data_IF_889107158892
#
_entry.id   IF_889107158892
#
_cell.length_a   1.000
_cell.length_b   1.000
_cell.length_c   1.000
_cell.angle_alpha   90.00
_cell.angle_beta   90.00
_cell.angle_gamma   90.00
#
_symmetry.space_group_name_H-M   'P 1'
#
loop_
_entity.id
_entity.type
_entity.pdbx_description
1 polymer ?
#
# COMPACT_ATOMS: atom_id res chain seq x y z
N UNK A 1 -4.50 11.38 11.03
CA UNK A 1 -4.73 10.86 9.25
C UNK A 1 -4.48 9.36 9.51
N UNK A 2 -5.45 8.27 9.32
CA UNK A 2 -5.11 7.13 8.95
C UNK A 2 -4.02 6.10 7.73
N UNK A 3 -3.39 5.40 7.81
CA UNK A 3 -2.51 4.67 6.83
C UNK A 3 -2.76 4.64 6.18
N UNK A 4 -2.97 4.32 4.41
CA UNK A 4 -3.35 3.05 3.73
C UNK A 4 -1.94 2.62 3.18
N UNK A 5 -1.98 1.29 4.17
CA UNK A 5 -0.75 0.24 3.67
C UNK A 5 -1.55 -0.75 2.01
N UNK A 6 -0.41 -0.06 1.18
CA UNK A 6 -0.45 -1.35 0.24
C UNK A 6 0.71 -2.22 -0.35
N UNK A 7 -0.10 -3.18 -0.68
CA UNK A 7 1.32 -4.30 -0.95
C UNK A 7 1.22 -4.59 -2.35
N UNK A 8 2.41 -4.44 -2.74
CA UNK A 8 2.79 -4.18 -4.52
C UNK A 8 3.85 -5.75 -4.59
N UNK A 9 3.82 -5.75 -5.46
CA UNK A 9 4.67 -6.69 -6.25
C UNK A 9 4.62 -8.08 -7.28
N UNK A 10 5.42 -9.23 -7.94
CA UNK A 10 4.93 -9.68 -8.66
C UNK A 10 4.00 -10.75 -8.52
N UNK A 11 3.09 -11.22 -9.36
CA UNK A 11 1.95 -11.74 -9.53
C UNK A 11 2.65 -13.42 -8.81
N UNK A 12 1.97 -14.12 -7.75
CA UNK A 12 2.10 -15.38 -7.23
C UNK A 12 2.93 -15.50 -6.20
N UNK A 13 3.37 -13.79 -5.31
CA UNK A 13 4.49 -14.15 -4.11
C UNK A 13 4.04 -13.84 -2.82
N UNK A 14 2.44 -13.77 -3.00
CA UNK A 14 1.67 -14.20 -1.86
C UNK A 14 1.40 -12.64 -1.25
N UNK A 15 1.50 -12.14 -2.03
CA UNK A 15 0.39 -10.26 -1.41
C UNK A 15 -1.22 -10.58 -0.47
N UNK A 16 -1.96 -12.00 -1.05
CA UNK A 16 -3.26 -11.93 -0.70
C UNK A 16 -2.66 -12.36 0.46
N UNK A 17 -2.07 -13.36 0.77
CA UNK A 17 -1.84 -13.97 2.13
C UNK A 17 -1.52 -12.91 3.22
N UNK A 18 -0.41 -12.65 2.57
CA UNK A 18 0.12 -11.29 3.74
C UNK A 18 -0.94 -10.46 4.28
N UNK A 19 -2.08 -10.11 3.21
CA UNK A 19 -2.97 -9.02 2.97
C UNK A 19 -4.14 -9.40 4.33
N UNK A 20 -4.49 -10.90 4.02
CA UNK A 20 -5.04 -12.13 4.87
C UNK A 20 -4.80 -12.37 6.61
N UNK A 21 -3.51 -12.21 6.35
CA UNK A 21 -2.93 -11.69 8.14
C UNK A 21 -3.07 -10.66 8.45
N UNK A 22 -2.75 -9.72 8.10
CA UNK A 22 -2.85 -8.25 8.62
C UNK A 22 -4.48 -7.77 8.69
N UNK A 23 -5.52 -8.41 8.13
CA UNK A 23 -6.83 -8.45 8.21
C UNK A 23 -7.36 -9.00 9.17
N UNK A 24 -6.71 -9.32 10.20
CA UNK A 24 -7.10 -10.68 11.56
C UNK A 24 -6.58 -9.62 12.50
N UNK A 25 -6.22 -8.03 12.75
CA UNK A 25 -6.16 -7.26 13.24
C UNK A 25 -7.00 -6.49 13.39
N UNK A 26 -7.95 -5.74 14.39
CA UNK A 26 -8.94 -5.33 14.61
C UNK A 26 -9.17 -3.73 14.01
N UNK A 27 -8.02 -3.29 13.79
CA UNK A 27 -7.33 -1.97 13.37
C UNK A 27 -7.04 -1.90 11.59
N UNK A 28 -7.47 -2.49 10.61
CA UNK A 28 -7.37 -2.72 9.23
C UNK A 28 -8.58 -2.47 9.03
N UNK A 29 -8.90 -1.81 8.21
CA UNK A 29 -10.17 -1.74 6.79
C UNK A 29 -9.69 -2.58 5.50
N UNK A 30 -10.14 -3.41 4.71
CA UNK A 30 -10.31 -3.93 3.77
C UNK A 30 -10.63 -2.49 2.66
N UNK A 31 -9.38 -2.58 1.90
CA UNK A 31 -9.55 -1.25 0.81
C UNK A 31 -9.72 -1.68 -0.37
N UNK A 32 -10.70 -2.22 -1.12
CA UNK A 32 -10.58 -2.54 -2.55
C UNK A 32 -10.94 -1.43 -3.72
N UNK A 33 -10.33 -1.58 -4.82
CA UNK A 33 -10.38 -0.99 -5.94
C UNK A 33 -11.48 -0.85 -7.09
N UNK A 34 -12.04 -0.13 -7.87
CA UNK A 34 -12.67 0.15 -8.58
C UNK A 34 -11.64 -0.59 -9.96
N UNK A 35 -12.70 -1.37 -10.99
CA UNK A 35 -12.25 -1.86 -11.64
C UNK A 35 -12.73 -2.00 -13.50
N UNK A 36 -12.17 -2.07 -14.39
CA UNK A 36 -13.55 -2.04 -15.96
C UNK A 36 -13.24 -3.61 -16.28
N UNK A 37 -12.19 -4.32 -15.84
CA UNK A 37 -12.09 -5.53 -16.00
C UNK A 37 -13.28 -6.30 -15.51
N UNK A 38 -13.40 -7.27 -16.19
CA UNK A 38 -14.87 -8.57 -16.15
C UNK A 38 -14.62 -9.24 -14.83
N UNK A 39 -15.47 -9.37 -13.75
CA UNK A 39 -15.56 -10.56 -12.62
C UNK A 39 -14.59 -11.77 -12.95
N UNK A 40 -13.60 -12.25 -12.76
CA UNK A 40 -13.39 -13.59 -12.68
C UNK A 40 -14.33 -14.29 -11.71
N UNK A 41 -14.21 -16.10 -12.09
CA UNK A 41 -14.68 -17.03 -11.46
C UNK A 41 -14.31 -17.29 -10.12
N UNK A 42 -15.20 -16.44 -9.29
CA UNK A 42 -15.14 -16.67 -7.56
C UNK A 42 -14.79 -15.39 -6.87
N UNK A 43 -14.42 -14.16 -7.71
CA UNK A 43 -14.76 -13.32 -7.52
C UNK A 43 -15.99 -12.57 -6.39
N UNK A 44 -16.20 -11.28 -6.46
CA UNK A 44 -17.65 -11.01 -5.65
C UNK A 44 -17.52 -9.53 -6.19
N UNK A 45 -18.51 -8.76 -6.93
CA UNK A 45 -18.84 -7.18 -6.92
C UNK A 45 -19.06 -6.55 -5.40
N UNK A 46 -18.17 -5.81 -5.00
CA UNK A 46 -17.49 -4.98 -3.80
C UNK A 46 -17.47 -5.90 -2.26
N UNK A 47 -16.69 -6.73 -2.71
CA UNK A 47 -15.45 -7.69 -2.23
C UNK A 47 -14.36 -7.43 -2.66
N UNK A 48 -14.32 -7.91 -4.00
CA UNK A 48 -12.78 -7.92 -4.38
C UNK A 48 -12.68 -7.04 -4.99
N UNK A 49 -13.66 -6.26 -6.26
CA UNK A 49 -13.21 -5.01 -6.32
C UNK A 49 -14.61 -4.61 -6.72
N UNK A 50 -14.74 -3.27 -6.78
CA UNK A 50 -16.25 -2.41 -7.14
C UNK A 50 -15.56 -2.70 -8.86
N UNK A 51 -16.71 -3.75 -9.89
CA UNK A 51 -16.50 -3.54 -11.20
C UNK A 51 -17.47 -3.20 -11.16
N UNK A 52 -17.09 -2.24 -12.82
CA UNK A 52 -17.98 -0.94 -13.57
C UNK A 52 -17.72 -1.53 -15.03
N UNK A 53 -18.67 -0.55 -16.05
CA UNK A 53 -18.28 -0.68 -17.08
C UNK A 53 -17.11 0.65 -17.28
N UNK A 54 -16.50 0.32 -18.49
CA UNK A 54 -15.02 0.92 -19.03
C UNK A 54 -15.82 2.70 -19.30
N UNK A 55 -17.01 2.94 -19.86
CA UNK A 55 -17.68 4.36 -20.05
C UNK A 55 -17.82 4.76 -18.95
N UNK A 56 -18.38 4.12 -17.75
CA UNK A 56 -18.73 4.59 -16.16
C UNK A 56 -17.55 4.85 -15.87
N UNK A 57 -16.35 4.33 -16.17
CA UNK A 57 -15.22 4.35 -15.35
C UNK A 57 -13.92 5.61 -15.91
N UNK A 58 -14.51 5.85 -17.36
CA UNK A 58 -13.75 6.71 -18.45
C UNK A 58 -14.67 8.69 -17.81
N UNK A 59 -16.13 8.27 -17.59
CA UNK A 59 -16.78 9.38 -17.82
C UNK A 59 -16.70 10.09 -16.55
N UNK A 60 -16.22 9.01 -15.06
CA UNK A 60 -15.76 9.75 -13.81
C UNK A 60 -14.66 9.97 -13.34
N UNK A 61 -13.71 9.49 -14.08
CA UNK A 61 -11.83 9.36 -14.05
C UNK A 61 -12.15 10.48 -12.85
N UNK A 62 -12.32 11.95 -12.63
CA UNK A 62 -12.19 12.54 -11.32
C UNK A 62 -12.73 12.45 -10.19
N UNK A 63 -13.49 11.23 -10.41
CA UNK A 63 -13.60 10.33 -9.08
C UNK A 63 -12.97 9.30 -8.25
N UNK A 64 -11.70 9.13 -9.29
CA UNK A 64 -10.52 8.06 -9.01
C UNK A 64 -9.49 8.67 -8.53
N UNK A 65 -8.69 8.43 -7.58
CA UNK A 65 -6.89 8.08 -7.28
C UNK A 65 -6.65 7.14 -7.62
N UNK A 66 -4.94 7.61 -7.99
CA UNK A 66 -4.10 6.34 -8.24
C UNK A 66 -4.28 4.99 -8.92
N UNK A 67 -5.15 5.74 -10.08
CA UNK A 67 -5.73 5.28 -11.55
C UNK A 67 -4.13 4.62 -12.21
N UNK A 68 -4.31 3.19 -12.78
CA UNK A 68 -3.16 2.64 -13.44
C UNK A 68 -4.37 1.54 -14.57
N UNK A 69 -3.28 1.52 -15.71
CA UNK A 69 -4.18 0.62 -16.72
C UNK A 69 -3.12 -0.91 -16.73
N UNK A 70 -4.08 -1.53 -17.49
CA UNK A 70 -3.39 -2.93 -17.33
C UNK A 70 -4.70 -3.96 -18.54
N UNK A 71 -3.95 -4.36 -18.95
CA UNK A 71 -4.46 -5.32 -20.41
C UNK A 71 -6.09 -4.67 -20.36
N UNK A 72 -5.48 -3.60 -21.04
CA UNK A 72 -6.73 -2.24 -21.57
C UNK A 72 -8.14 -2.18 -20.07
N UNK A 73 -7.39 -2.82 -19.34
CA UNK A 73 -8.60 -2.37 -18.23
C UNK A 73 -8.35 -1.22 -16.99
N UNK A 74 -8.78 -0.27 -16.83
CA UNK A 74 -8.42 0.94 -15.93
C UNK A 74 -8.50 -0.26 -14.11
N UNK A 75 -7.51 0.32 -13.32
CA UNK A 75 -7.59 0.07 -11.75
C UNK A 75 -7.64 1.56 -10.92
N UNK A 76 -8.37 1.65 -10.13
CA UNK A 76 -8.18 2.91 -9.29
C UNK A 76 -8.89 2.68 -8.03
N UNK A 77 -8.63 3.82 -7.01
CA UNK A 77 -9.41 3.90 -5.84
C UNK A 77 -10.60 5.24 -6.03
N UNK A 78 -12.00 4.64 -5.56
CA UNK A 78 -12.44 5.43 -5.67
C UNK A 78 -12.88 6.72 -4.14
N UNK A 79 -12.28 7.91 -4.59
CA UNK A 79 -11.32 8.69 -3.78
C UNK A 79 -12.36 9.05 -2.42
N UNK A 80 -14.43 8.93 -2.87
CA UNK A 80 -15.04 9.39 -1.30
C UNK A 80 -14.90 7.65 -0.49
N UNK A 81 -14.90 6.47 -1.41
CA UNK A 81 -14.49 5.72 -0.75
C UNK A 81 -13.52 5.11 -0.14
N UNK A 82 -12.52 5.47 -0.45
CA UNK A 82 -11.02 5.33 0.22
C UNK A 82 -11.04 6.16 1.48
N UNK A 83 -11.56 7.60 1.31
CA UNK A 83 -11.87 8.59 2.49
C UNK A 83 -12.22 7.79 3.57
N UNK A 84 -13.98 7.31 3.28
CA UNK A 84 -15.10 6.86 4.54
C UNK A 84 -14.13 5.97 4.60
N UNK A 85 -13.42 4.89 4.59
CA UNK A 85 -12.86 3.89 5.03
C UNK A 85 -11.49 3.99 6.02
N UNK A 86 -10.66 5.06 5.71
CA UNK A 86 -9.81 5.88 6.08
C UNK A 86 -10.36 6.48 7.62
N UNK A 87 -11.01 7.34 7.23
CA UNK A 87 -11.39 7.98 8.34
C UNK A 87 -11.88 6.64 9.96
N UNK A 88 -11.81 5.90 9.32
CA UNK A 88 -12.39 5.34 11.08
C UNK A 88 -10.65 4.67 11.21
N UNK A 89 -10.32 3.57 10.27
CA UNK A 89 -8.83 2.80 10.66
C UNK A 89 -8.08 2.64 10.10
N UNK A 90 -6.74 2.52 9.97
CA UNK A 90 -5.45 2.07 9.22
C UNK A 90 -6.46 0.94 7.77
N UNK A 91 -6.01 1.48 6.18
CA UNK A 91 -6.55 0.69 5.29
C UNK A 91 -5.02 0.04 4.79
N UNK A 92 -6.09 -1.03 4.29
CA UNK A 92 -4.50 -2.06 3.19
C UNK A 92 -5.57 -2.56 1.97
N UNK A 93 -4.78 -2.41 1.45
CA UNK A 93 -4.71 -3.44 0.09
C UNK A 93 -3.92 -4.21 -1.12
N UNK A 94 -3.94 -4.21 -1.98
CA UNK A 94 -3.24 -5.23 -2.82
C UNK A 94 -3.21 -4.63 -4.40
N UNK A 95 -2.01 -3.60 -4.81
CA UNK A 95 -2.25 -3.28 -5.89
C UNK A 95 -0.86 -3.34 -6.55
N UNK A 96 -1.23 -2.48 -7.84
CA UNK A 96 0.39 -2.12 -8.99
C UNK A 96 1.17 -1.17 -7.90
N UNK A 97 2.38 -1.59 -8.70
CA UNK A 97 3.23 -0.14 -8.44
C UNK A 97 2.78 0.91 -9.31
N UNK A 98 2.29 0.89 -10.50
CA UNK A 98 1.32 1.82 -11.05
C UNK A 98 0.34 2.92 -10.00
N UNK A 99 -0.28 2.27 -9.50
CA UNK A 99 -1.33 2.19 -8.65
C UNK A 99 -0.83 3.53 -7.70
N UNK A 100 0.12 3.11 -7.01
CA UNK A 100 1.25 3.79 -5.58
C UNK A 100 1.57 5.24 -6.61
N UNK A 101 2.02 4.82 -7.54
CA UNK A 101 2.71 6.36 -8.13
C UNK A 101 1.91 6.63 -8.23
N UNK A 102 0.43 6.96 -8.72
CA UNK A 102 -0.60 7.46 -8.72
C UNK A 102 -1.15 8.42 -7.10
N UNK A 103 -1.00 7.48 -6.45
CA UNK A 103 -1.66 8.10 -5.21
C UNK A 103 -0.53 8.82 -4.46
N UNK A 104 0.92 8.61 -5.04
CA UNK A 104 1.72 9.86 -4.31
C UNK A 104 0.93 11.29 -4.52
N UNK A 105 0.79 12.33 -5.72
CA UNK A 105 0.37 12.79 -6.13
C UNK A 105 -0.98 13.52 -4.76
N UNK A 106 -1.59 13.00 -4.20
CA UNK A 106 -2.96 12.94 -3.57
C UNK A 106 -2.86 13.61 -1.97
N UNK A 107 -1.72 13.63 -1.80
CA UNK A 107 -1.73 14.02 0.11
C UNK A 107 -2.37 12.66 0.91
N UNK A 108 -2.47 11.21 0.02
CA UNK A 108 -2.68 10.25 1.10
C UNK A 108 -1.38 9.60 1.67
N UNK A 109 -1.69 9.27 3.02
CA UNK A 109 -0.75 9.19 3.97
C UNK A 109 -0.42 7.37 3.29
N UNK A 110 0.43 6.98 2.63
CA UNK A 110 0.72 5.70 1.96
C UNK A 110 1.71 4.93 2.56
N UNK A 111 1.78 3.88 3.20
CA UNK A 111 2.66 2.82 3.74
C UNK A 111 2.71 1.90 2.48
N UNK A 112 4.02 2.04 1.33
CA UNK A 112 3.84 0.93 0.09
C UNK A 112 5.01 0.22 0.54
N UNK A 113 4.81 -1.21 0.65
CA UNK A 113 5.20 -2.61 0.55
C UNK A 113 5.52 -3.42 -0.10
N UNK A 114 6.50 -3.42 -1.15
CA UNK A 114 7.15 -3.85 -1.96
C UNK A 114 7.46 -5.89 -1.43
N UNK A 115 6.59 -6.87 -2.14
CA UNK A 115 7.01 -7.84 -1.72
C UNK A 115 7.99 -8.58 -3.25
N UNK A 116 9.18 -8.32 -2.72
CA UNK A 116 10.66 -8.83 -3.73
C UNK A 116 10.86 -10.32 -3.75
N UNK A 117 10.91 -11.08 -4.76
CA UNK A 117 11.46 -12.51 -5.24
C UNK A 117 12.80 -12.50 -5.58
N UNK A 118 14.08 -12.44 -3.86
CA UNK A 118 15.20 -13.11 -4.30
C UNK A 118 15.59 -13.58 -5.16
N UNK A 119 14.53 -14.70 -5.43
CA UNK A 119 15.14 -16.17 -6.30
C UNK A 119 14.12 -16.59 -7.22
N UNK A 120 13.82 -15.26 -8.59
CA UNK A 120 13.08 -15.42 -9.47
C UNK A 120 12.77 -17.24 -10.14
N UNK A 121 13.76 -17.77 -9.45
CA UNK A 121 13.76 -19.31 -10.29
C UNK A 121 13.07 -19.95 -9.47
N UNK A 122 12.49 -19.85 -7.67
CA UNK A 122 11.58 -20.04 -7.32
C UNK A 122 9.88 -19.80 -7.91
N UNK A 123 9.84 -18.90 -7.99
CA UNK A 123 8.79 -18.26 -8.64
C UNK A 123 8.14 -19.05 -9.78
N UNK A 124 9.22 -19.80 -10.80
CA UNK A 124 9.02 -20.62 -11.39
C UNK A 124 8.72 -21.92 -11.17
N UNK A 125 9.45 -22.30 -10.62
CA UNK A 125 9.29 -23.60 -9.43
C UNK A 125 7.91 -23.65 -9.02
N UNK A 126 7.12 -22.44 -8.06
CA UNK A 126 6.26 -22.68 -7.70
C UNK A 126 5.19 -22.68 -8.79
N UNK A 127 4.79 -21.68 -9.87
CA UNK A 127 4.05 -21.63 -10.93
C UNK A 127 4.15 -23.29 -11.68
N UNK A 128 5.16 -23.70 -11.75
CA UNK A 128 4.94 -24.84 -11.95
C UNK A 128 4.26 -25.97 -11.39
N UNK A 129 5.07 -26.15 -10.53
CA UNK A 129 4.03 -26.87 -9.10
C UNK A 129 2.56 -26.57 -9.13
N UNK A 130 1.79 -25.34 -9.52
CA UNK A 130 0.54 -25.49 -9.64
C UNK A 130 -0.24 -25.84 -11.12
N UNK A 131 0.22 -26.39 -11.70
CA UNK A 131 -0.02 -27.09 -12.90
C UNK A 131 -0.37 -26.25 -14.52
N UNK A 132 0.44 -25.35 -13.96
CA UNK A 132 0.50 -23.98 -15.28
C UNK A 132 1.22 -24.50 -16.39
N UNK A 133 1.17 -24.13 -17.74
CA UNK A 133 1.56 -24.46 -18.88
C UNK A 133 2.90 -23.63 -19.05
N UNK A 134 3.86 -24.06 -19.78
CA UNK A 134 4.69 -23.04 -20.16
C UNK A 134 4.75 -21.76 -20.39
N UNK A 135 3.93 -21.81 -21.61
CA UNK A 135 3.65 -20.42 -22.05
C UNK A 135 3.14 -19.71 -20.89
N UNK A 136 2.40 -19.78 -20.41
CA UNK A 136 1.49 -19.07 -19.28
C UNK A 136 2.49 -19.01 -18.10
N UNK A 137 3.76 -19.60 -17.64
CA UNK A 137 4.89 -19.66 -16.85
C UNK A 137 5.82 -18.32 -17.39
N UNK A 138 6.17 -18.71 -18.47
CA UNK A 138 6.89 -17.66 -19.38
C UNK A 138 6.15 -16.15 -19.61
N UNK A 139 4.99 -16.16 -19.50
CA UNK A 139 4.04 -14.75 -19.72
C UNK A 139 4.54 -14.38 -18.55
N UNK A 140 4.18 -15.07 -16.83
CA UNK A 140 4.24 -14.55 -15.58
C UNK A 140 5.87 -14.15 -15.06
N UNK A 141 6.56 -15.01 -15.68
CA UNK A 141 8.10 -14.81 -15.68
C UNK A 141 8.53 -13.45 -16.27
N UNK A 142 8.17 -12.90 -17.29
CA UNK A 142 8.33 -11.76 -17.90
C UNK A 142 7.41 -10.53 -17.61
N UNK A 143 6.10 -11.09 -16.99
CA UNK A 143 5.76 -9.80 -16.33
C UNK A 143 6.68 -9.47 -15.12
N UNK A 144 7.28 -10.80 -14.38
CA UNK A 144 7.76 -10.09 -13.24
C UNK A 144 8.99 -9.46 -13.23
N UNK A 145 9.56 -9.57 -14.39
CA UNK A 145 10.82 -8.88 -14.90
C UNK A 145 10.52 -7.19 -15.26
N UNK A 146 9.48 -7.04 -15.59
CA UNK A 146 8.98 -5.82 -16.11
C UNK A 146 8.38 -5.56 -14.69
N UNK A 147 8.31 -5.85 -13.65
CA UNK A 147 7.68 -5.06 -12.65
C UNK A 147 9.10 -5.21 -11.58
N UNK A 148 9.64 -5.76 -11.82
CA UNK A 148 11.21 -5.87 -11.23
C UNK A 148 12.00 -4.42 -11.94
N UNK A 149 12.25 -4.48 -13.34
CA UNK A 149 12.18 -3.20 -13.37
C UNK A 149 11.72 -1.59 -13.02
N UNK A 150 10.30 -1.73 -13.08
CA UNK A 150 9.80 -0.95 -12.30
C UNK A 150 9.94 -0.46 -10.79
N UNK A 151 9.85 -1.22 -10.30
CA UNK A 151 10.43 -1.53 -8.64
C UNK A 151 11.67 -0.34 -8.57
N UNK A 152 12.81 -1.21 -9.28
CA UNK A 152 14.33 -0.10 -9.47
C UNK A 152 14.38 0.94 -9.81
N UNK A 153 13.35 1.51 -10.73
CA UNK A 153 12.87 3.00 -10.97
C UNK A 153 12.39 3.63 -9.68
N UNK A 154 11.48 2.94 -8.87
CA UNK A 154 10.55 4.02 -8.42
C UNK A 154 11.17 3.32 -6.70
N UNK A 155 12.07 2.47 -6.45
CA UNK A 155 12.52 2.01 -4.95
C UNK A 155 12.30 2.77 -4.24
N UNK A 156 13.16 4.36 -4.08
CA UNK A 156 13.17 4.93 -3.22
C UNK A 156 11.41 5.34 -2.61
N UNK A 157 10.33 4.62 -3.42
CA UNK A 157 9.37 5.02 -2.78
C UNK A 157 8.51 3.63 -1.87
N UNK A 158 9.66 3.13 -1.63
CA UNK A 158 8.88 1.84 -1.71
C UNK A 158 9.51 0.64 -0.37
N UNK A 159 9.19 0.21 0.41
CA UNK A 159 9.69 -0.61 1.76
C UNK A 159 9.55 -1.75 0.73
N UNK A 160 10.76 -2.32 0.80
CA UNK A 160 11.18 -3.42 -0.01
C UNK A 160 11.35 -4.61 1.31
N UNK A 161 10.42 -5.56 1.16
CA UNK A 161 10.50 -6.93 1.97
C UNK A 161 10.38 -8.15 1.05
N UNK A 162 11.83 -9.14 1.23
CA UNK A 162 12.22 -10.66 0.45
C UNK A 162 11.24 -11.33 1.19
N UNK A 163 10.30 -12.49 0.08
CA UNK A 163 9.48 -12.73 0.20
C UNK A 163 10.39 -14.31 0.91
N UNK A 164 11.35 -14.73 0.57
CA UNK A 164 12.43 -15.98 1.09
C UNK A 164 12.69 -15.42 2.40
N UNK A 165 13.27 -13.96 2.84
CA UNK A 165 14.42 -13.64 3.91
C UNK A 165 13.91 -13.36 4.42
N UNK A 166 12.33 -12.89 4.82
CA UNK A 166 11.74 -11.87 5.92
C UNK A 166 10.57 -12.95 5.89
N UNK A 167 10.66 -12.74 7.54
CA UNK A 167 9.20 -13.74 8.10
C UNK A 167 8.19 -12.65 7.94
N UNK A 168 6.70 -13.12 7.39
CA UNK A 168 5.97 -12.36 7.71
C UNK A 168 5.79 -11.53 8.56
N UNK A 169 5.70 -12.08 10.50
CA UNK A 169 5.94 -11.32 11.36
C UNK A 169 6.13 -10.10 11.12
N UNK A 170 7.80 -10.24 10.61
CA UNK A 170 8.78 -8.90 11.05
C UNK A 170 7.88 -8.30 9.90
N UNK A 171 7.22 -8.33 8.74
CA UNK A 171 6.38 -7.14 8.10
C UNK A 171 5.34 -6.67 8.94
N UNK A 172 4.87 -7.78 9.28
CA UNK A 172 3.55 -7.08 10.34
C UNK A 172 4.27 -5.93 11.58
N UNK A 173 5.38 -6.56 11.99
CA UNK A 173 5.99 -5.34 13.10
C UNK A 173 6.37 -4.26 12.55
N UNK A 174 6.96 -4.52 11.22
CA UNK A 174 7.39 -3.17 10.60
C UNK A 174 6.51 -2.41 10.29
N UNK A 175 5.19 -3.00 9.79
CA UNK A 175 4.21 -2.32 8.97
C UNK A 175 3.38 -1.53 10.90
N UNK A 176 3.19 -2.50 11.89
CA UNK A 176 2.35 -1.76 12.97
C UNK A 176 3.56 -0.76 13.76
N UNK A 177 4.62 -0.63 13.58
CA UNK A 177 5.89 0.40 13.53
C UNK A 177 5.98 1.49 12.92
N UNK A 178 5.37 1.59 11.77
CA UNK A 178 5.52 3.06 10.67
C UNK A 178 4.13 2.94 10.60
N UNK A 179 3.28 2.65 10.96
CA UNK A 179 1.88 3.10 10.85
C UNK A 179 1.48 4.35 11.88
N UNK A 180 1.32 5.45 11.79
CA UNK A 180 1.45 6.64 11.99
C UNK A 180 2.79 7.43 12.73
N UNK A 181 3.96 6.74 12.08
CA UNK A 181 5.31 7.75 12.04
C UNK A 181 5.12 8.65 11.14
N UNK A 182 4.66 8.04 10.03
CA UNK A 182 4.36 9.61 8.57
C UNK A 182 3.56 10.61 9.28
N UNK A 183 2.71 10.78 10.37
CA UNK A 183 2.15 11.61 10.85
C UNK A 183 3.43 13.19 11.36
N UNK A 184 4.57 12.59 11.17
CA UNK A 184 5.84 13.49 11.91
C UNK A 184 6.13 14.18 11.30
N UNK A 185 6.27 13.72 9.86
CA UNK A 185 7.18 14.32 8.54
C UNK A 185 6.51 15.39 8.13
N UNK A 186 5.01 15.68 7.77
CA UNK A 186 3.73 16.35 7.28
C UNK A 186 3.39 17.79 8.15
N UNK A 187 3.45 18.40 9.07
CA UNK A 187 3.31 18.94 9.61
C UNK A 187 5.20 20.47 10.62
N UNK A 188 5.73 20.06 9.70
CA UNK A 188 6.98 20.85 10.25
C UNK A 188 6.86 22.26 9.53
N UNK A 189 5.72 22.97 9.79
CA UNK A 189 5.02 24.03 9.24
C UNK A 189 5.37 24.95 10.30
N UNK A 190 4.88 25.03 11.30
CA UNK A 190 4.26 25.57 12.61
C UNK A 190 4.02 24.84 13.90
N UNK A 191 4.87 23.97 14.55
CA UNK A 191 5.12 23.63 16.01
C UNK A 191 5.93 24.42 16.83
N UNK A 192 6.65 25.60 16.41
CA UNK A 192 6.91 26.86 16.93
C UNK A 192 6.33 27.56 18.22
N UNK A 193 4.97 27.35 18.16
CA UNK A 193 4.03 27.84 19.41
C UNK A 193 4.19 26.95 20.31
N UNK A 194 3.99 25.34 19.87
CA UNK A 194 4.31 24.30 20.83
C UNK A 194 5.69 23.82 21.66
N UNK A 195 6.62 24.29 21.06
CA UNK A 195 7.94 24.00 21.05
C UNK A 195 8.69 24.83 22.88
N UNK A 196 9.05 23.97 24.19
CA UNK A 196 10.46 24.75 24.95
C UNK A 196 11.34 25.58 24.08
N UNK A 197 11.85 26.09 24.94
CA UNK A 197 13.76 26.81 24.73
C UNK A 197 14.32 25.64 23.92
N UNK A 198 13.83 24.74 24.44
CA UNK A 198 14.64 23.21 24.33
C UNK A 198 14.45 22.31 23.61
N UNK A 199 13.32 22.68 22.42
CA UNK A 199 12.76 21.61 21.27
C UNK A 199 11.81 20.86 21.89
N UNK A 200 11.21 20.94 23.27
CA UNK A 200 10.83 19.71 24.25
C UNK A 200 8.63 20.29 24.01
N UNK A 201 8.27 19.47 23.42
CA UNK A 201 7.14 19.62 23.42
C UNK A 201 6.12 19.76 24.94
N UNK A 202 5.61 20.64 24.91
CA UNK A 202 4.65 21.11 26.67
C UNK A 202 3.44 20.96 26.22
N UNK A 203 2.87 20.02 25.76
CA UNK A 203 1.58 19.79 26.67
C UNK A 203 1.15 18.32 26.11
N UNK A 204 0.52 17.92 27.73
CA UNK A 204 0.00 16.92 27.74
C UNK A 204 -1.79 17.16 27.66
N UNK A 205 -2.47 16.27 26.68
CA UNK A 205 -4.32 15.77 26.53
C UNK A 205 -4.40 16.78 25.32
N UNK A 206 -4.57 16.73 24.53
CA UNK A 206 -5.75 16.56 23.56
C UNK A 206 -6.89 15.67 23.78
N UNK A 207 -7.86 16.47 23.82
CA UNK A 207 -9.27 15.33 24.04
C UNK A 207 -9.64 14.91 22.78
N UNK A 208 -9.84 13.73 23.07
CA UNK A 208 -10.68 12.52 21.69
C UNK A 208 -9.17 11.91 21.57
N UNK A 209 -7.77 12.11 21.62
CA UNK A 209 -6.60 10.81 21.39
C UNK A 209 -6.38 9.94 22.11
N UNK A 210 -6.40 8.73 21.78
CA UNK A 210 -5.50 7.71 22.58
C UNK A 210 -4.48 7.84 22.26
N UNK A 211 -3.58 8.74 22.61
CA UNK A 211 -2.39 8.20 22.82
C UNK A 211 -1.51 6.89 23.66
N UNK A 212 -0.87 6.03 22.97
CA UNK A 212 -0.15 4.68 23.72
C UNK A 212 1.11 5.24 23.18
N UNK A 213 1.36 5.22 22.31
CA UNK A 213 3.41 5.88 22.36
C UNK A 213 3.67 6.18 21.31
N UNK A 214 4.02 7.91 21.93
CA UNK A 214 4.42 8.96 21.49
C UNK A 214 6.35 9.00 21.71
N UNK A 215 7.02 8.26 21.05
CA UNK A 215 8.53 8.48 21.79
C UNK A 215 8.70 9.74 20.36
N UNK A 216 8.57 11.20 20.89
CA UNK A 216 8.81 12.15 19.74
C UNK A 216 10.75 11.80 20.15
N UNK A 217 11.23 11.70 18.85
CA UNK A 217 13.08 11.81 18.45
C UNK A 217 12.53 12.93 17.95
N UNK A 218 13.10 14.02 18.60
CA UNK A 218 13.24 15.63 17.60
C UNK A 218 15.36 15.05 16.96
N UNK A 219 15.23 15.13 15.93
CA UNK A 219 16.60 15.57 15.95
C UNK A 219 16.55 17.07 15.50
N UNK A 220 17.14 17.64 16.26
CA UNK A 220 17.47 19.50 15.77
C UNK A 220 18.87 18.95 15.06
N UNK A 221 18.54 19.04 14.19
CA UNK A 221 19.82 19.85 12.80
C UNK A 221 19.69 21.25 13.68
N UNK A 222 21.28 21.81 13.56
CA UNK A 222 21.51 23.03 13.45
C UNK A 222 22.08 23.57 12.58
N UNK A 223 21.75 23.63 11.67
CA UNK A 223 22.42 24.82 10.60
C UNK A 223 22.62 25.73 11.33
N UNK A 224 24.31 26.05 11.26
CA UNK A 224 25.24 27.19 11.44
C UNK A 224 25.17 28.49 10.31
#
# INVERSE_FOLDING_TARGET
>A
MFTLVVICGPSGIGKSYLKSRILKQDNFENIIQTTTRLERSGEKNAVDYFFVEKSYFEDNKNLFVGISEFDSCYYGFNEHYLYNKLLKNDGICVCSLWNIIGLNDKNINVLPIFLYPSQPSLVRKRLTNRGETKEKIELRVKAMDDELKLFEKHRHLLNRFDVIDDNIENIIDFINSNIGLVYMALNYTDLSPFLNRSGVLLYPKIPNYRYTRVAVIALIVFQK
#
